data_IF_148006481193
#
_entry.id   IF_148006481193
#
_cell.length_a   1.000
_cell.length_b   1.000
_cell.length_c   1.000
_cell.angle_alpha   90.00
_cell.angle_beta   90.00
_cell.angle_gamma   90.00
#
_symmetry.space_group_name_H-M   'P 1'
#
loop_
_entity.id
_entity.type
_entity.pdbx_description
1 polymer ?
#
# COMPACT_ATOMS: atom_id res chain seq x y z
N UNK A 1 -12.75 0.94 -11.36
CA UNK A 1 -11.33 0.65 -11.36
C UNK A 1 -11.08 1.00 -9.85
N UNK A 2 -10.98 0.18 -8.49
CA UNK A 2 -10.17 0.66 -7.46
C UNK A 2 -8.95 -0.01 -7.58
N UNK A 3 -7.90 0.77 -7.98
CA UNK A 3 -6.22 0.09 -7.55
C UNK A 3 -5.94 0.37 -6.81
N UNK A 4 -6.18 1.53 -5.81
CA UNK A 4 -5.24 1.63 -4.48
C UNK A 4 -6.25 1.55 -3.04
N UNK A 5 -5.99 0.45 -2.40
CA UNK A 5 -6.46 0.84 -1.46
C UNK A 5 -5.90 1.17 0.04
N UNK A 6 -6.26 1.52 1.23
CA UNK A 6 -6.03 1.90 2.29
C UNK A 6 -5.71 0.70 3.54
N UNK A 7 -4.98 0.81 4.54
CA UNK A 7 -4.96 0.14 5.68
C UNK A 7 -6.10 -0.42 5.62
N UNK A 8 -7.16 0.36 5.81
CA UNK A 8 -8.65 0.24 6.40
C UNK A 8 -9.57 -1.04 5.39
N UNK A 9 -8.99 -0.78 4.47
CA UNK A 9 -10.10 -1.23 3.06
C UNK A 9 -9.61 -3.05 3.00
N UNK A 10 -8.09 -3.13 3.23
CA UNK A 10 -7.57 -3.82 3.01
C UNK A 10 -7.55 -5.45 4.29
N UNK A 11 -8.14 -4.48 5.30
CA UNK A 11 -8.28 -5.40 6.17
C UNK A 11 -9.59 -6.78 5.76
N UNK A 12 -10.57 -6.41 4.65
CA UNK A 12 -11.60 -7.11 4.30
C UNK A 12 -11.09 -8.11 3.02
N UNK A 13 -10.17 -7.15 2.07
CA UNK A 13 -9.98 -7.78 1.10
C UNK A 13 -9.08 -9.40 1.17
N UNK A 14 -10.33 -10.14 0.57
CA UNK A 14 -9.61 -11.73 -0.19
C UNK A 14 -8.87 -11.76 -1.68
N UNK A 15 -9.35 -11.27 -2.45
CA UNK A 15 -8.72 -11.38 -3.41
C UNK A 15 -8.76 -10.36 -4.20
N UNK A 16 -8.09 -10.52 -5.75
CA UNK A 16 -8.04 -9.71 -6.56
C UNK A 16 -6.06 -8.96 -6.46
N UNK A 17 -6.04 -8.24 -7.34
CA UNK A 17 -4.53 -7.41 -6.88
C UNK A 17 -4.91 -5.35 -6.37
N UNK A 18 -4.22 -4.85 -6.01
CA UNK A 18 -4.13 -3.90 -5.27
C UNK A 18 -2.80 -3.27 -4.97
N UNK A 19 -2.66 -2.04 -4.53
CA UNK A 19 -1.73 -0.97 -4.35
C UNK A 19 -1.79 -0.35 -3.16
N UNK A 20 -0.89 -0.95 -1.92
CA UNK A 20 -1.08 0.18 -1.34
C UNK A 20 0.07 1.30 -0.57
N UNK A 21 -0.44 2.64 -0.52
CA UNK A 21 0.84 3.52 -0.15
C UNK A 21 0.68 3.77 1.48
N UNK A 22 1.66 3.51 1.82
CA UNK A 22 1.93 3.76 3.07
C UNK A 22 3.53 3.41 3.99
N UNK A 23 3.73 4.43 4.60
CA UNK A 23 4.92 3.87 6.22
C UNK A 23 5.25 2.78 6.35
N UNK A 24 6.71 2.02 6.04
CA UNK A 24 6.56 0.79 6.63
C UNK A 24 7.52 1.16 8.20
N UNK A 25 6.51 0.45 9.15
CA UNK A 25 6.92 0.58 10.83
C UNK A 25 8.14 -0.47 10.77
N UNK A 26 7.35 -1.82 10.28
CA UNK A 26 8.24 -2.39 10.80
C UNK A 26 8.69 -4.23 9.46
N UNK A 27 9.16 -4.45 9.59
CA UNK A 27 10.16 -5.43 8.12
C UNK A 27 9.82 -6.97 8.56
N UNK A 28 10.02 -7.61 9.87
CA UNK A 28 10.17 -9.38 9.86
C UNK A 28 9.28 -9.75 11.03
N UNK A 29 8.74 -10.51 10.83
CA UNK A 29 8.79 -11.34 9.78
C UNK A 29 7.75 -11.04 8.65
N UNK A 30 6.66 -10.30 8.88
CA UNK A 30 5.48 -9.72 8.30
C UNK A 30 5.23 -8.45 8.38
N UNK A 31 5.80 -7.53 7.34
CA UNK A 31 5.99 -5.86 7.54
C UNK A 31 4.59 -5.75 7.79
N UNK A 32 4.71 -4.17 9.04
CA UNK A 32 3.91 -3.77 9.31
C UNK A 32 3.76 -2.43 8.68
N UNK A 33 3.08 -1.90 8.14
CA UNK A 33 2.90 -0.77 7.40
C UNK A 33 1.71 0.48 7.65
N UNK A 34 1.69 1.64 7.90
CA UNK A 34 1.20 2.35 8.15
C UNK A 34 0.64 3.49 7.02
N UNK A 35 -0.77 3.86 6.74
CA UNK A 35 -0.99 4.90 6.30
C UNK A 35 -2.21 6.14 7.32
N UNK A 36 -2.87 6.58 6.58
CA UNK A 36 -3.33 7.39 7.53
C UNK A 36 -5.24 7.24 7.89
N UNK A 37 -5.74 5.73 7.53
CA UNK A 37 -6.57 5.52 7.92
C UNK A 37 -6.26 4.09 9.08
N UNK A 38 -4.83 3.93 9.00
CA UNK A 38 -4.61 3.10 10.19
C UNK A 38 -3.04 2.49 10.21
N UNK A 39 -2.81 1.20 11.00
CA UNK A 39 -1.50 0.37 10.69
C UNK A 39 -2.36 -1.13 10.93
N UNK A 40 -1.64 -1.45 9.81
CA UNK A 40 -1.85 -3.06 8.84
C UNK A 40 -0.15 -3.89 9.29
N UNK A 41 -0.67 -5.36 9.30
CA UNK A 41 0.33 -6.19 9.21
C UNK A 41 -0.22 -7.03 8.02
N UNK A 42 1.00 -6.98 7.10
CA UNK A 42 0.65 -7.30 5.81
C UNK A 42 1.48 -9.00 5.72
N UNK A 43 0.91 -10.13 5.07
CA UNK A 43 0.74 -11.29 5.38
C UNK A 43 1.51 -12.09 4.33
N UNK A 44 2.63 -11.26 3.81
CA UNK A 44 3.43 -11.82 2.90
C UNK A 44 5.03 -10.95 3.16
N UNK A 45 5.75 -12.00 2.34
CA UNK A 45 7.78 -11.97 2.39
C UNK A 45 8.04 -10.85 1.76
N UNK A 46 8.70 -9.89 2.06
CA UNK A 46 9.19 -8.68 1.08
C UNK A 46 10.21 -9.28 0.25
N UNK A 47 10.21 -8.81 -1.08
CA UNK A 47 11.16 -9.07 -2.18
C UNK A 47 12.83 -8.79 -1.04
N UNK A 48 13.54 -9.47 -1.31
CA UNK A 48 15.11 -9.87 -0.51
C UNK A 48 16.03 -8.87 -0.80
N UNK A 49 15.39 -8.29 -2.27
CA UNK A 49 16.61 -7.27 -2.95
C UNK A 49 15.63 -5.72 -2.92
N UNK A 50 14.87 -5.57 -1.89
CA UNK A 50 14.27 -4.00 -1.41
C UNK A 50 15.35 -3.52 -0.54
N UNK A 51 15.85 -2.20 -0.77
CA UNK A 51 16.46 -1.29 -0.33
C UNK A 51 15.25 -0.79 1.00
N UNK A 52 14.89 -1.52 1.90
CA UNK A 52 13.89 -0.77 2.72
C UNK A 52 14.47 -0.24 3.80
N UNK A 53 14.19 0.99 3.83
CA UNK A 53 14.57 1.74 5.41
C UNK A 53 12.94 2.04 6.18
N UNK A 54 13.24 1.12 7.38
CA UNK A 54 12.00 2.03 8.63
C UNK A 54 11.88 3.05 8.60
N UNK A 55 10.31 3.55 8.48
CA UNK A 55 9.97 4.94 8.42
C UNK A 55 9.79 5.73 6.85
N UNK A 56 10.12 4.94 6.11
CA UNK A 56 10.11 5.32 4.53
C UNK A 56 8.93 4.80 4.16
N UNK A 57 8.53 5.60 2.78
CA UNK A 57 7.56 5.33 2.49
C UNK A 57 7.21 4.68 0.85
N UNK A 58 6.54 3.81 0.62
CA UNK A 58 6.51 2.68 0.06
C UNK A 58 5.38 2.57 -0.93
N UNK A 59 5.32 2.01 -2.17
CA UNK A 59 3.99 1.42 -2.65
C UNK A 59 4.59 -0.07 -2.41
N UNK A 60 3.55 -0.58 -2.16
CA UNK A 60 2.86 -2.23 -1.99
C UNK A 60 2.68 -2.24 -2.96
N UNK A 61 3.23 -3.29 -3.69
CA UNK A 61 1.87 -4.00 -5.05
C UNK A 61 1.57 -5.81 -3.97
N UNK A 62 0.15 -5.41 -4.19
CA UNK A 62 -0.32 -6.67 -3.30
C UNK A 62 -1.06 -7.57 -3.86
N UNK A 63 -0.87 -8.47 -4.35
CA UNK A 63 -1.77 -9.82 -4.99
C UNK A 63 -2.63 -11.21 -4.07
N UNK A 64 -3.35 -11.24 -4.24
CA UNK A 64 -4.25 -12.62 -3.56
C UNK A 64 -4.65 -13.13 -4.38
N UNK A 65 -4.22 -14.31 -4.02
CA UNK A 65 -4.35 -15.74 -4.97
C UNK A 65 -5.94 -16.07 -4.86
N UNK A 66 -6.26 -17.30 -5.33
CA UNK A 66 -7.25 -17.75 -5.29
C UNK A 66 -7.88 -18.36 -3.53
N UNK A 67 -6.87 -18.89 -3.13
CA UNK A 67 -7.02 -19.24 -1.87
C UNK A 67 -7.15 -18.04 -0.71
N UNK A 68 -6.69 -17.04 -1.33
CA UNK A 68 -6.78 -15.87 -0.15
C UNK A 68 -5.53 -15.59 0.10
N UNK A 69 -3.97 -16.23 -0.13
CA UNK A 69 -2.81 -15.63 0.64
C UNK A 69 -2.01 -14.34 -0.33
N UNK A 70 -1.77 -13.67 0.68
CA UNK A 70 -1.19 -12.62 0.70
C UNK A 70 0.57 -12.83 -0.38
N UNK A 71 0.30 -12.16 -1.81
CA UNK A 71 1.78 -12.15 -2.03
C UNK A 71 2.57 -10.85 -2.32
N UNK A 72 3.66 -10.37 -2.01
CA UNK A 72 4.32 -8.72 -2.06
C UNK A 72 4.90 -8.78 -3.34
N UNK A 73 4.82 -9.06 -4.17
CA UNK A 73 5.10 -9.00 -5.71
C UNK A 73 6.58 -7.91 -6.01
N UNK A 74 5.91 -6.64 -5.59
CA UNK A 74 6.78 -5.34 -5.61
C UNK A 74 6.56 -4.19 -5.03
N UNK A 75 7.40 -3.88 -4.25
CA UNK A 75 7.95 -2.64 -3.77
C UNK A 75 8.65 -1.46 -4.36
N UNK A 76 8.08 -0.43 -4.53
CA UNK A 76 8.78 0.54 -5.07
C UNK A 76 8.90 1.88 -3.82
N UNK A 77 10.27 2.56 -3.77
CA UNK A 77 10.43 3.53 -2.60
C UNK A 77 10.02 4.82 -3.14
N UNK A 78 8.93 5.33 -2.42
CA UNK A 78 8.43 6.60 -2.53
C UNK A 78 10.02 7.73 -1.97
N UNK A 79 10.71 8.79 -2.75
CA UNK A 79 11.65 9.29 -2.29
C UNK A 79 10.82 10.65 -1.45
N UNK A 80 11.41 11.26 0.12
CA UNK A 80 10.94 11.75 0.41
C UNK A 80 10.79 13.03 0.19
N UNK A 81 11.55 13.66 -1.24
CA UNK A 81 11.55 14.74 -1.57
C UNK A 81 9.86 15.03 -2.47
N UNK A 82 9.44 13.84 -2.95
CA UNK A 82 8.64 14.26 -3.61
C UNK A 82 7.03 13.56 -2.91
N UNK A 83 7.37 13.03 -1.60
CA UNK A 83 5.99 12.75 -0.90
C UNK A 83 4.79 14.07 -1.07
N UNK A 84 5.12 15.34 -1.22
CA UNK A 84 4.05 16.20 -1.10
C UNK A 84 3.62 16.47 -2.45
N UNK A 85 4.05 15.90 -3.13
CA UNK A 85 3.89 15.90 -5.10
C UNK A 85 2.27 14.39 -4.93
N UNK A 86 3.14 13.38 -4.09
CA UNK A 86 2.31 12.22 -4.47
C UNK A 86 1.31 12.21 -3.31
N UNK A 87 1.43 13.07 -2.31
CA UNK A 87 0.09 13.06 -1.90
C UNK A 87 -0.94 14.23 -2.19
N UNK A 88 -0.68 15.00 -2.53
CA UNK A 88 -1.35 15.73 -3.13
C UNK A 88 -2.18 15.63 -4.82
N UNK A 89 -1.11 14.57 -5.32
CA UNK A 89 -1.53 13.50 -6.38
C UNK A 89 -2.42 12.56 -5.66
N UNK A 90 -2.40 12.22 -4.60
CA UNK A 90 -3.23 11.17 -4.44
C UNK A 90 -4.61 11.56 -3.92
N UNK A 91 -4.54 13.19 -2.81
CA UNK A 91 -5.37 13.65 -2.67
C UNK A 91 -6.48 13.71 -3.14
N UNK A 92 -5.74 14.27 -4.63
CA UNK A 92 -6.33 14.63 -6.06
C UNK A 92 -7.49 13.56 -6.75
N UNK A 93 -6.71 12.56 -6.67
CA UNK A 93 -7.38 11.20 -6.81
C UNK A 93 -8.47 10.61 -6.61
N UNK A 94 -8.59 10.92 -5.15
CA UNK A 94 -9.40 10.53 -4.03
C UNK A 94 -10.87 11.63 -4.43
N UNK A 95 -10.63 12.68 -4.98
CA UNK A 95 -11.58 13.81 -4.89
C UNK A 95 -12.27 13.93 -5.97
N UNK A 96 -11.44 13.40 -7.32
CA UNK A 96 -11.92 13.08 -8.20
C UNK A 96 -13.15 12.12 -8.55
N UNK A 97 -12.87 11.12 -7.84
CA UNK A 97 -13.84 9.93 -7.67
C UNK A 97 -15.20 10.12 -6.64
N UNK A 98 -15.09 11.15 -5.87
CA UNK A 98 -16.09 12.09 -5.23
C UNK A 98 -17.17 12.78 -6.21
N UNK A 99 -16.66 13.10 -7.41
CA UNK A 99 -17.57 14.10 -8.34
C UNK A 99 -17.81 13.59 -9.55
N UNK A 100 -17.61 11.97 -9.43
CA UNK A 100 -18.13 11.20 -10.93
C UNK A 100 -19.54 10.03 -10.26
N UNK A 101 -20.36 11.05 -9.31
CA UNK A 101 -21.74 10.25 -9.14
C UNK A 101 -22.40 10.47 -9.53
N UNK A 102 -22.54 10.08 -11.00
CA UNK A 102 -24.34 10.59 -12.00
C UNK A 102 -24.66 9.04 -12.30
#
# INVERSE_FOLDING_TARGET
>A
MHERDDCESLRHKTKGQTILCAYLIEQSPNPTVQDHTGVLQLHCKLPDDSDLEVGGLFLFHIFYDQEGQQSCNRITPIPKVLYGVYKQLLDNFRDEKTHFSF
#
